data_IF_482462093620
#
_entry.id   IF_482462093620
#
_cell.length_a   1.000
_cell.length_b   1.000
_cell.length_c   1.000
_cell.angle_alpha   90.00
_cell.angle_beta   90.00
_cell.angle_gamma   90.00
#
_symmetry.space_group_name_H-M   'P 1'
#
loop_
_entity.id
_entity.type
_entity.pdbx_description
1 polymer ?
#
# COMPACT_ATOMS: atom_id res chain seq x y z
N UNK A 1 16.10 -15.14 -15.27
CA UNK A 1 16.69 -15.28 -16.65
C UNK A 1 15.43 -14.54 -17.94
N UNK A 2 14.36 -15.22 -17.41
CA UNK A 2 12.93 -14.78 -18.75
C UNK A 2 13.65 -13.54 -19.04
N UNK A 3 12.99 -12.39 -18.02
CA UNK A 3 13.62 -10.82 -18.51
C UNK A 3 13.92 -10.24 -18.98
N UNK A 4 15.06 -10.48 -19.01
CA UNK A 4 16.57 -9.81 -20.01
C UNK A 4 16.23 -10.94 -21.55
N UNK A 5 15.43 -11.45 -21.88
CA UNK A 5 15.37 -11.88 -23.01
C UNK A 5 14.09 -11.19 -23.57
N UNK A 6 13.34 -10.40 -22.37
CA UNK A 6 11.84 -10.06 -23.07
C UNK A 6 11.94 -8.42 -22.81
N UNK A 7 13.16 -7.93 -22.52
CA UNK A 7 12.92 -6.33 -22.17
C UNK A 7 14.28 -5.93 -23.09
N UNK A 8 14.92 -5.43 -24.18
CA UNK A 8 16.25 -5.36 -24.71
C UNK A 8 16.37 -4.19 -24.21
N UNK A 9 15.74 -2.91 -23.08
CA UNK A 9 16.49 -1.90 -22.38
C UNK A 9 16.99 -2.67 -20.99
N UNK A 10 16.74 -3.76 -20.47
CA UNK A 10 17.06 -4.41 -19.61
C UNK A 10 18.25 -5.24 -19.68
N UNK A 11 18.36 -5.83 -20.86
CA UNK A 11 19.76 -6.46 -22.07
C UNK A 11 20.29 -5.29 -21.84
N UNK A 12 20.50 -4.13 -22.44
CA UNK A 12 21.37 -3.00 -23.07
C UNK A 12 22.26 -2.67 -21.62
N UNK A 13 20.96 -2.46 -20.64
CA UNK A 13 21.56 -1.97 -19.52
C UNK A 13 22.85 -3.01 -18.58
N UNK A 14 21.95 -3.96 -18.72
CA UNK A 14 23.04 -5.24 -17.88
C UNK A 14 24.25 -5.14 -18.74
N UNK A 15 24.28 -5.28 -20.19
CA UNK A 15 25.88 -5.34 -21.30
C UNK A 15 26.38 -3.95 -20.82
N UNK A 16 25.90 -2.74 -20.55
CA UNK A 16 26.69 -1.71 -19.75
C UNK A 16 27.24 -1.40 -18.82
N UNK A 17 26.72 -2.21 -17.88
CA UNK A 17 26.76 -1.99 -16.55
C UNK A 17 27.17 -3.00 -15.17
N UNK A 18 27.02 -4.04 -15.98
CA UNK A 18 26.95 -5.94 -15.17
C UNK A 18 25.77 -5.34 -14.49
N UNK A 19 24.96 -5.28 -13.75
CA UNK A 19 23.61 -5.15 -13.28
C UNK A 19 22.72 -5.73 -14.03
N UNK A 20 22.02 -6.38 -12.69
CA UNK A 20 20.91 -7.17 -12.97
C UNK A 20 19.70 -6.31 -12.67
N UNK A 21 18.97 -6.30 -13.36
CA UNK A 21 17.31 -5.61 -12.97
C UNK A 21 17.36 -6.09 -11.40
N UNK A 22 17.46 -5.02 -10.48
CA UNK A 22 16.78 -5.30 -9.20
C UNK A 22 15.41 -5.10 -9.20
N UNK A 23 14.46 -6.25 -8.70
CA UNK A 23 13.02 -5.82 -8.54
C UNK A 23 13.11 -5.57 -7.27
N UNK A 24 12.18 -4.14 -6.86
CA UNK A 24 12.16 -3.86 -5.51
C UNK A 24 10.10 -4.35 -5.44
N UNK A 25 10.16 -4.61 -4.01
CA UNK A 25 9.25 -5.12 -2.90
C UNK A 25 8.11 -3.87 -2.93
N UNK A 26 7.15 -3.11 -3.35
CA UNK A 26 6.50 -2.27 -2.75
C UNK A 26 6.37 -2.34 -1.18
N UNK A 27 6.48 -1.53 -0.52
CA UNK A 27 6.00 -1.83 0.45
C UNK A 27 6.48 -0.54 1.37
N UNK A 28 5.44 -0.36 2.56
CA UNK A 28 4.65 0.87 3.48
C UNK A 28 3.67 0.39 4.14
N UNK A 29 3.11 1.30 5.51
CA UNK A 29 1.78 1.15 6.28
C UNK A 29 0.80 0.76 5.45
N UNK A 30 0.65 1.78 3.88
CA UNK A 30 -0.68 1.52 3.34
C UNK A 30 -0.96 0.10 2.26
N UNK A 31 0.00 -0.08 2.13
CA UNK A 31 0.34 -1.27 1.85
C UNK A 31 -0.01 -2.77 2.52
N UNK A 32 0.88 -2.74 3.81
CA UNK A 32 0.55 -3.48 4.99
C UNK A 32 -0.65 -3.71 5.03
N UNK A 33 -1.57 -2.59 5.38
CA UNK A 33 -2.75 -2.47 5.83
C UNK A 33 -3.85 -2.96 4.67
N UNK A 34 -3.67 -2.83 3.38
CA UNK A 34 -4.41 -2.64 2.40
C UNK A 34 -4.10 -5.06 1.98
N UNK A 35 -2.83 -4.94 2.31
CA UNK A 35 -2.16 -6.51 2.10
C UNK A 35 -3.43 -7.57 2.76
N UNK A 36 -3.44 -6.86 4.19
CA UNK A 36 -3.90 -7.71 5.18
C UNK A 36 -5.45 -8.08 5.11
N UNK A 37 -5.84 -7.23 4.14
CA UNK A 37 -7.59 -7.35 4.22
C UNK A 37 -7.81 -8.20 2.66
N UNK A 38 -8.62 -9.16 2.98
CA UNK A 38 -9.37 -10.16 1.52
C UNK A 38 -9.41 -9.17 0.52
N UNK A 39 -9.18 -9.49 -0.57
CA UNK A 39 -9.32 -8.84 -2.00
C UNK A 39 -10.44 -8.69 -2.05
N UNK A 40 -11.91 -9.70 -1.74
CA UNK A 40 -13.23 -9.52 -1.75
C UNK A 40 -13.69 -8.26 -1.20
N UNK A 41 -13.17 -8.30 0.63
CA UNK A 41 -13.51 -7.06 1.01
C UNK A 41 -13.28 -5.82 0.97
N UNK A 42 -11.79 -5.67 0.18
CA UNK A 42 -11.08 -4.45 -0.48
C UNK A 42 -11.89 -3.77 -1.40
N UNK A 43 -12.99 -5.15 -2.25
CA UNK A 43 -13.99 -4.50 -3.36
C UNK A 43 -14.67 -3.44 -2.59
N UNK A 44 -15.39 -4.16 -1.39
CA UNK A 44 -16.64 -3.53 -0.42
C UNK A 44 -16.20 -1.83 0.30
N UNK A 45 -14.75 -1.70 0.63
CA UNK A 45 -14.44 -0.27 0.76
C UNK A 45 -14.67 0.48 -0.19
N UNK A 46 -15.72 1.71 -0.37
CA UNK A 46 -15.63 2.91 -1.02
C UNK A 46 -15.09 4.10 -0.82
N UNK A 47 -14.94 4.51 -1.98
CA UNK A 47 -14.83 6.01 -2.06
C UNK A 47 -13.10 6.24 -1.17
N UNK A 48 -12.11 5.46 -1.32
CA UNK A 48 -10.60 5.52 -0.66
C UNK A 48 -10.34 6.79 -0.56
N UNK A 49 -9.55 8.07 0.14
CA UNK A 49 -8.64 8.58 -0.63
C UNK A 49 -7.69 8.73 0.44
N UNK A 50 -6.59 8.45 -0.78
CA UNK A 50 -5.25 8.18 0.31
C UNK A 50 -4.23 9.67 -0.29
N UNK A 51 -3.97 9.59 1.21
CA UNK A 51 -3.47 11.55 1.12
C UNK A 51 -1.82 11.60 2.38
N UNK A 52 -2.10 12.41 3.03
CA UNK A 52 -0.86 12.98 4.13
C UNK A 52 -0.95 11.82 5.23
N UNK A 53 -2.27 11.49 5.45
CA UNK A 53 -2.80 10.74 6.77
C UNK A 53 -2.40 9.30 6.54
N UNK A 54 -2.36 9.13 5.05
CA UNK A 54 -1.92 7.08 4.95
C UNK A 54 -0.33 7.23 4.11
N UNK A 55 0.53 8.58 4.92
CA UNK A 55 1.40 8.65 4.04
C UNK A 55 1.83 8.65 2.77
N UNK A 56 1.34 9.38 1.88
CA UNK A 56 1.17 9.72 0.62
C UNK A 56 1.56 11.70 0.70
N UNK A 57 1.66 11.99 -0.38
CA UNK A 57 1.98 13.50 -0.68
C UNK A 57 0.51 13.49 -1.01
N UNK A 58 -0.02 14.89 -1.17
CA UNK A 58 -1.03 15.18 -1.97
C UNK A 58 -2.36 14.64 -1.71
N UNK A 59 -3.50 14.45 -2.52
CA UNK A 59 -4.82 13.30 -2.17
C UNK A 59 -5.06 13.08 -3.32
N UNK A 60 -5.49 11.71 -3.81
CA UNK A 60 -5.91 10.95 -3.99
C UNK A 60 -7.20 10.22 -3.89
N UNK A 61 -8.25 10.00 -4.37
CA UNK A 61 -9.80 9.36 -4.57
C UNK A 61 -9.73 8.15 -5.04
N UNK A 62 -9.69 6.92 -4.85
CA UNK A 62 -10.26 5.64 -5.41
C UNK A 62 -11.62 5.09 -4.47
N UNK A 63 -12.39 4.52 -6.10
CA UNK A 63 -13.62 4.24 -6.32
C UNK A 63 -13.73 3.08 -4.93
N UNK A 64 -12.82 2.38 -4.94
CA UNK A 64 -12.03 1.11 -3.85
C UNK A 64 -11.12 0.92 -3.46
N UNK A 65 -10.62 0.24 -1.80
CA UNK A 65 -9.57 0.08 -1.48
C UNK A 65 -8.73 -0.63 -2.45
N UNK A 66 -9.25 -1.91 -3.09
CA UNK A 66 -8.79 -2.61 -4.34
C UNK A 66 -7.91 -1.81 -5.65
N UNK A 67 -8.23 -0.81 -5.81
CA UNK A 67 -7.84 0.06 -6.82
C UNK A 67 -6.69 1.18 -5.86
N UNK A 68 -6.61 1.31 -4.53
CA UNK A 68 -5.59 2.04 -3.77
C UNK A 68 -4.76 1.04 -3.60
N UNK A 69 -5.28 -0.28 -3.19
CA UNK A 69 -4.14 -1.28 -3.40
C UNK A 69 -3.10 -1.56 -4.99
N UNK A 70 -3.96 -1.75 -5.75
CA UNK A 70 -3.07 -1.95 -6.93
C UNK A 70 -2.51 -0.41 -7.28
N UNK A 71 -2.51 0.68 -6.86
CA UNK A 71 -1.86 1.75 -7.31
C UNK A 71 -0.75 1.90 -6.37
N UNK A 72 -0.66 1.17 -5.02
CA UNK A 72 0.79 1.39 -3.94
C UNK A 72 1.40 0.15 -4.38
N UNK A 73 0.48 -0.87 -5.33
CA UNK A 73 1.14 -2.30 -4.78
C UNK A 73 0.67 -3.02 -6.14
N UNK A 74 1.04 -2.42 -7.48
CA UNK A 74 0.72 -3.01 -9.03
C UNK A 74 1.11 -4.60 -9.06
N UNK A 75 2.41 -4.88 -8.38
CA UNK A 75 3.04 -6.12 -8.59
C UNK A 75 3.52 -6.71 -7.57
N UNK A 76 4.67 -7.86 -7.21
CA UNK A 76 4.94 -8.69 -6.16
C UNK A 76 5.86 -8.11 -6.21
N UNK A 77 6.96 -7.77 -7.61
CA UNK A 77 7.93 -7.25 -7.83
C UNK A 77 7.94 -6.36 -9.12
N UNK A 78 8.64 -5.25 -8.85
CA UNK A 78 8.46 -3.76 -9.52
C UNK A 78 10.17 -3.80 -10.08
N UNK A 79 9.65 -3.16 -10.77
CA UNK A 79 11.64 -3.02 -11.80
C UNK A 79 11.09 -1.45 -12.28
N UNK A 80 12.10 -0.73 -11.61
CA UNK A 80 12.02 0.63 -11.49
C UNK A 80 10.75 1.94 -10.07
N UNK A 81 10.03 2.49 -11.34
CA UNK A 81 9.07 3.25 -10.61
C UNK A 81 8.02 2.94 -10.58
N UNK A 82 7.03 3.25 -9.73
CA UNK A 82 5.91 2.76 -9.55
C UNK A 82 4.59 4.13 -9.37
N UNK A 83 3.54 4.04 -9.85
CA UNK A 83 2.70 5.45 -9.97
C UNK A 83 3.00 6.06 -8.36
N UNK A 84 2.57 5.20 -7.60
CA UNK A 84 3.08 5.75 -6.06
C UNK A 84 3.68 6.11 -5.29
N UNK A 85 4.71 5.65 -5.84
CA UNK A 85 6.23 5.94 -5.29
C UNK A 85 6.74 7.47 -5.50
N UNK A 86 6.38 7.96 -6.34
CA UNK A 86 6.84 9.27 -6.47
C UNK A 86 5.99 10.00 -5.17
N UNK A 87 4.65 9.56 -5.34
CA UNK A 87 3.96 10.30 -3.82
C UNK A 87 4.09 9.63 -2.78
N UNK A 88 5.05 8.89 -2.04
CA UNK A 88 5.21 8.53 -1.02
C UNK A 88 6.28 9.52 -0.13
N UNK A 89 5.49 9.73 1.13
CA UNK A 89 6.14 10.40 2.33
C UNK A 89 7.28 9.30 2.33
N UNK A 90 8.45 9.47 2.60
CA UNK A 90 9.62 8.20 2.90
C UNK A 90 9.80 8.40 4.27
N UNK A 91 9.46 9.23 5.04
CA UNK A 91 9.51 9.60 6.44
C UNK A 91 8.62 8.96 7.40
N UNK A 92 7.28 8.70 6.54
CA UNK A 92 6.13 8.30 7.47
C UNK A 92 6.42 6.65 7.94
N UNK A 93 6.18 6.72 9.05
CA UNK A 93 6.48 5.63 9.56
C UNK A 93 5.38 4.74 10.65
N UNK A 94 4.28 6.12 10.78
CA UNK A 94 3.47 5.61 11.83
C UNK A 94 2.30 4.28 11.03
N UNK A 95 2.15 3.46 11.77
CA UNK A 95 0.85 1.90 11.48
C UNK A 95 0.00 2.44 11.22
N UNK A 96 -0.42 2.27 9.95
CA UNK A 96 -2.00 2.12 10.15
C UNK A 96 -3.05 1.41 10.53
N UNK A 97 -4.18 1.88 10.69
CA UNK A 97 -5.20 0.58 11.35
C UNK A 97 -6.50 0.81 10.55
N UNK A 98 -7.14 -0.23 10.81
CA UNK A 98 -8.71 -0.33 9.73
C UNK A 98 -9.62 0.71 10.43
N UNK A 99 -9.24 1.73 11.27
CA UNK A 99 -9.98 2.88 11.51
C UNK A 99 -9.17 4.09 10.78
N UNK A 100 -8.33 4.50 10.60
CA UNK A 100 -7.45 5.03 10.01
C UNK A 100 -8.20 5.13 8.20
N UNK A 101 -8.50 3.70 7.96
CA UNK A 101 -9.05 3.05 6.82
C UNK A 101 -10.70 3.86 6.77
N UNK A 102 -11.22 3.62 7.89
CA UNK A 102 -12.31 3.68 7.98
C UNK A 102 -12.27 5.44 7.80
N UNK A 103 -11.51 6.54 8.77
CA UNK A 103 -11.73 7.43 8.19
C UNK A 103 -11.41 8.63 6.78
N UNK A 104 -10.62 7.57 6.46
CA UNK A 104 -10.17 8.03 4.68
C UNK A 104 -11.37 7.41 3.48
N UNK A 105 -12.33 6.76 4.17
CA UNK A 105 -13.42 6.23 2.93
C UNK A 105 -14.23 6.46 3.14
N UNK A 106 -15.09 6.80 2.18
CA UNK A 106 -16.96 7.10 2.15
C UNK A 106 -17.63 6.18 2.69
N UNK A 107 -17.51 4.68 2.49
CA UNK A 107 -17.87 3.44 2.93
C UNK A 107 -17.42 2.30 2.99
N UNK A 108 -17.20 1.99 4.23
CA UNK A 108 -17.20 0.82 4.87
C UNK A 108 -17.83 -0.29 5.69
N UNK A 109 -18.56 -1.39 5.20
CA UNK A 109 -19.64 -2.52 5.65
C UNK A 109 -18.97 -2.85 7.41
N UNK A 110 -19.72 -2.85 8.51
CA UNK A 110 -19.58 -3.44 9.40
C UNK A 110 -18.81 -4.77 9.97
N UNK A 111 -19.13 -5.48 8.08
CA UNK A 111 -19.13 -6.86 9.04
C UNK A 111 -17.45 -7.02 7.94
N UNK A 112 -16.75 -5.89 7.36
CA UNK A 112 -15.34 -5.58 7.14
C UNK A 112 -14.86 -5.40 9.02
N UNK A 113 -15.30 -4.51 9.22
CA UNK A 113 -14.97 -3.91 10.68
C UNK A 113 -14.55 -5.37 11.63
N UNK A 114 -15.42 -6.19 11.43
CA UNK A 114 -15.51 -6.85 12.36
C UNK A 114 -14.72 -8.12 12.01
N UNK A 115 -14.42 -8.32 10.99
CA UNK A 115 -13.81 -9.40 9.96
C UNK A 115 -11.92 -9.31 11.00
N UNK A 116 -11.69 -8.05 10.91
CA UNK A 116 -9.96 -7.90 10.56
C UNK A 116 -9.54 -7.29 12.21
N UNK A 117 -10.04 -7.68 13.53
CA UNK A 117 -10.17 -7.03 14.73
C UNK A 117 -8.37 -7.03 15.00
N UNK A 118 -7.87 -7.60 14.46
CA UNK A 118 -5.95 -7.72 14.77
C UNK A 118 -5.61 -6.48 13.56
N UNK A 119 -6.24 -5.97 12.93
CA UNK A 119 -6.03 -4.79 12.31
C UNK A 119 -6.82 -3.31 13.43
N UNK A 120 -7.25 -3.37 14.21
CA UNK A 120 -7.78 -2.51 14.88
C UNK A 120 -6.17 -1.64 15.91
N UNK A 121 -6.77 -0.48 16.06
CA UNK A 121 -6.10 0.42 16.98
C UNK A 121 -5.92 -0.04 18.23
N UNK A 122 -4.82 -0.65 18.99
CA UNK A 122 -4.94 -1.66 20.03
C UNK A 122 -5.38 -0.25 21.27
N UNK A 123 -6.04 -1.08 21.79
CA UNK A 123 -6.50 -0.26 23.06
C UNK A 123 -5.22 0.53 23.93
N UNK A 124 -5.80 1.87 24.02
CA UNK A 124 -4.56 2.26 25.29
C UNK A 124 -4.60 2.18 26.50
N UNK A 125 -3.41 1.42 26.90
CA UNK A 125 -3.03 0.21 28.14
C UNK A 125 -3.51 1.91 29.15
N UNK A 126 -4.24 1.62 29.87
CA UNK A 126 -4.16 2.55 31.13
C UNK A 126 -3.12 2.75 31.69
N UNK A 127 -2.64 4.26 31.64
CA UNK A 127 -1.10 4.59 32.03
C UNK A 127 -1.71 4.81 33.55
N UNK A 128 -0.96 3.59 34.29
CA UNK A 128 -0.61 3.53 35.35
C UNK A 128 -0.05 4.77 35.65
N UNK A 129 -0.82 5.60 36.19
CA UNK A 129 0.27 6.59 37.04
C UNK A 129 0.72 6.08 38.60
N UNK A 130 1.80 6.08 39.09
CA UNK A 130 2.30 5.48 40.37
C UNK A 130 2.42 7.12 40.96
#
# INVERSE_FOLDING_TARGET
MRRLATNPHDLMRFQTTGQLPSGTKPAGPLVELLDAIGARDRISIRGVVVDARMGYQGSRTFATAQQAFLWVHPSSEVFGSFPADSWRIKTFDRRLTIEDLKECCNSMPESVLAAYPRLRRPAAKPSSLR
#
